data_IF_376479579184
#
_entry.id   IF_376479579184
#
_cell.length_a   1.000
_cell.length_b   1.000
_cell.length_c   1.000
_cell.angle_alpha   90.00
_cell.angle_beta   90.00
_cell.angle_gamma   90.00
#
_symmetry.space_group_name_H-M   'P 1'
#
loop_
_entity.id
_entity.type
_entity.pdbx_description
1 polymer ?
#
# COMPACT_ATOMS: atom_id res chain seq x y z
N UNK A 1 -0.49 -69.21 61.57
CA UNK A 1 -0.80 -67.52 61.85
C UNK A 1 0.00 -66.86 60.61
N UNK A 2 -0.93 -65.84 59.38
CA UNK A 2 -0.23 -65.52 58.43
C UNK A 2 -0.34 -63.77 58.73
N UNK A 3 0.90 -63.74 59.46
CA UNK A 3 0.49 -61.89 60.10
C UNK A 3 1.76 -61.27 58.58
N UNK A 4 2.17 -61.98 58.02
CA UNK A 4 3.03 -60.97 57.03
C UNK A 4 2.51 -60.33 55.32
N UNK A 5 2.09 -61.42 55.27
CA UNK A 5 1.36 -60.97 53.94
C UNK A 5 0.51 -59.44 53.84
N UNK A 6 -0.52 -59.57 54.36
CA UNK A 6 -0.93 -58.22 54.60
C UNK A 6 -0.33 -56.98 55.12
N UNK A 7 0.44 -57.19 55.96
CA UNK A 7 1.70 -56.21 56.25
C UNK A 7 2.40 -55.29 55.05
N UNK A 8 3.06 -56.40 54.61
CA UNK A 8 3.92 -56.30 53.03
C UNK A 8 2.80 -55.77 51.91
N UNK A 9 1.78 -56.29 51.79
CA UNK A 9 0.79 -55.62 50.80
C UNK A 9 0.71 -54.51 51.31
N UNK A 10 0.12 -53.73 51.93
CA UNK A 10 0.06 -52.38 52.60
C UNK A 10 0.93 -51.35 52.45
N UNK A 11 2.42 -52.16 52.62
CA UNK A 11 3.32 -51.32 52.73
C UNK A 11 3.86 -50.84 51.52
N UNK A 12 3.76 -52.23 50.45
CA UNK A 12 4.19 -51.84 49.16
C UNK A 12 2.93 -51.36 48.15
N UNK A 13 1.58 -51.16 48.48
CA UNK A 13 0.83 -50.15 47.98
C UNK A 13 0.87 -48.48 48.90
N UNK A 14 1.40 -48.23 49.57
CA UNK A 14 1.86 -46.91 50.27
C UNK A 14 2.89 -46.74 49.30
N UNK A 15 3.89 -47.18 49.13
CA UNK A 15 5.09 -47.27 48.82
C UNK A 15 4.57 -47.32 46.98
N UNK A 16 3.71 -47.59 46.31
CA UNK A 16 3.65 -47.64 44.69
C UNK A 16 2.54 -46.43 45.14
N UNK A 17 1.80 -46.09 46.34
CA UNK A 17 0.81 -44.66 45.90
C UNK A 17 1.99 -43.32 46.13
N UNK A 18 3.00 -43.19 46.84
CA UNK A 18 3.89 -42.38 47.04
C UNK A 18 4.96 -42.11 45.82
N UNK A 19 5.36 -43.32 45.09
CA UNK A 19 5.64 -42.86 44.08
C UNK A 19 5.03 -42.78 42.74
N UNK A 20 4.03 -43.22 42.92
CA UNK A 20 2.80 -42.27 41.98
C UNK A 20 2.47 -40.93 42.19
N UNK A 21 2.71 -40.61 43.35
CA UNK A 21 2.35 -39.10 43.47
C UNK A 21 3.52 -38.68 43.26
N UNK A 22 4.98 -38.28 43.93
CA UNK A 22 5.68 -37.76 43.38
C UNK A 22 6.17 -37.72 41.73
N UNK A 23 5.80 -38.58 41.32
CA UNK A 23 5.29 -38.74 39.22
C UNK A 23 4.83 -37.30 38.94
N UNK A 24 3.72 -37.75 39.87
CA UNK A 24 2.52 -36.82 39.34
C UNK A 24 3.04 -35.28 40.02
N UNK A 25 3.75 -35.20 40.99
CA UNK A 25 4.46 -33.95 41.07
C UNK A 25 5.40 -33.62 39.93
N UNK A 26 6.33 -33.92 39.61
CA UNK A 26 7.50 -33.79 39.23
C UNK A 26 6.84 -33.17 37.50
N UNK A 27 5.97 -34.81 37.10
CA UNK A 27 5.40 -33.69 36.03
C UNK A 27 4.27 -32.67 36.04
N UNK A 28 3.80 -32.11 36.63
CA UNK A 28 3.33 -30.81 37.18
C UNK A 28 4.06 -30.04 37.21
N UNK A 29 5.65 -29.90 38.07
CA UNK A 29 6.58 -28.97 38.47
C UNK A 29 6.87 -28.85 37.19
N UNK A 30 7.13 -30.07 36.03
CA UNK A 30 7.77 -29.69 34.61
C UNK A 30 6.51 -28.89 34.03
N UNK A 31 5.69 -29.56 33.91
CA UNK A 31 4.61 -28.07 33.30
C UNK A 31 4.22 -27.01 33.80
N UNK A 32 4.57 -26.48 34.83
CA UNK A 32 4.70 -25.45 34.88
C UNK A 32 6.04 -24.45 34.82
N UNK A 33 7.58 -24.96 34.68
CA UNK A 33 8.77 -25.15 34.41
C UNK A 33 8.21 -24.38 32.69
N UNK A 34 7.86 -25.55 32.01
CA UNK A 34 7.96 -25.83 30.45
C UNK A 34 6.68 -24.41 30.41
N UNK A 35 6.21 -24.39 30.89
CA UNK A 35 4.92 -22.64 30.71
C UNK A 35 5.10 -21.41 31.24
N UNK A 36 5.98 -21.41 32.58
CA UNK A 36 6.47 -20.31 32.83
C UNK A 36 7.56 -19.94 31.96
N UNK A 37 8.56 -20.66 31.14
CA UNK A 37 9.47 -20.40 29.57
C UNK A 37 8.98 -20.25 28.86
N UNK A 38 7.71 -20.90 27.70
CA UNK A 38 7.36 -20.24 27.47
C UNK A 38 6.62 -18.61 27.44
N UNK A 39 6.01 -18.15 28.44
CA UNK A 39 5.52 -17.10 28.79
C UNK A 39 6.80 -16.31 28.58
N UNK A 40 7.67 -16.57 29.55
CA UNK A 40 8.91 -15.48 28.96
C UNK A 40 9.63 -15.43 28.12
N UNK A 41 9.46 -16.60 26.99
CA UNK A 41 10.10 -16.23 25.86
C UNK A 41 9.08 -15.47 25.05
N UNK A 42 7.70 -15.68 25.13
CA UNK A 42 6.67 -14.89 24.16
C UNK A 42 6.76 -13.25 24.70
N UNK A 43 7.28 -13.18 26.17
CA UNK A 43 7.50 -11.91 26.52
C UNK A 43 8.60 -11.28 26.69
N UNK A 44 9.45 -12.02 26.11
CA UNK A 44 10.65 -11.44 25.47
C UNK A 44 10.42 -10.72 24.03
N UNK A 45 9.70 -11.78 23.11
CA UNK A 45 9.39 -11.75 21.78
C UNK A 45 8.76 -10.44 21.95
N UNK A 46 8.23 -9.91 22.59
CA UNK A 46 7.13 -8.97 22.48
C UNK A 46 7.85 -7.51 22.53
N UNK A 47 8.76 -8.20 23.62
CA UNK A 47 9.62 -6.53 24.31
C UNK A 47 10.86 -6.27 23.52
N UNK A 48 11.19 -7.13 22.59
CA UNK A 48 12.41 -7.15 21.11
C UNK A 48 11.46 -6.52 19.64
N UNK A 49 10.13 -7.01 19.66
CA UNK A 49 8.89 -6.55 18.83
C UNK A 49 9.33 -5.15 18.59
N UNK A 50 8.84 -4.47 20.26
CA UNK A 50 8.97 -3.15 20.67
C UNK A 50 9.73 -2.58 20.66
N UNK A 51 10.84 -2.57 20.92
CA UNK A 51 12.37 -1.86 21.05
C UNK A 51 12.71 -1.58 19.32
N UNK A 52 12.52 -2.89 18.50
CA UNK A 52 12.58 -2.41 17.52
C UNK A 52 12.00 -1.86 16.45
N UNK A 53 10.73 -1.96 16.71
CA UNK A 53 9.79 -1.07 16.13
C UNK A 53 9.87 0.84 16.80
N UNK A 54 10.25 1.14 18.25
CA UNK A 54 10.45 2.07 18.38
C UNK A 54 11.61 2.68 17.48
N UNK A 55 12.77 2.06 17.71
CA UNK A 55 14.12 2.15 17.21
C UNK A 55 14.01 2.39 15.71
N UNK A 56 13.22 1.84 14.47
CA UNK A 56 12.90 1.93 13.33
C UNK A 56 11.80 3.36 13.30
N UNK A 57 10.80 3.78 14.37
CA UNK A 57 10.45 5.00 14.49
C UNK A 57 10.50 6.78 14.49
N UNK A 58 12.01 6.33 15.42
CA UNK A 58 12.96 7.06 16.10
C UNK A 58 13.99 8.06 14.91
N UNK A 59 13.92 6.92 13.47
CA UNK A 59 14.45 7.22 12.50
C UNK A 59 13.66 7.62 11.35
N UNK A 60 12.35 7.82 11.76
CA UNK A 60 11.41 8.41 10.68
C UNK A 60 11.69 10.47 10.35
N UNK A 61 11.35 10.94 9.38
CA UNK A 61 11.29 12.31 9.39
C UNK A 61 10.77 12.68 10.80
N UNK A 62 10.60 13.77 11.21
CA UNK A 62 9.97 14.45 12.53
C UNK A 62 8.36 14.94 11.00
N UNK A 63 7.19 14.44 11.55
CA UNK A 63 5.94 14.92 10.89
C UNK A 63 5.39 16.41 11.02
N UNK A 64 6.18 17.40 11.82
CA UNK A 64 6.12 18.51 11.38
C UNK A 64 6.94 19.11 10.16
N UNK A 65 8.03 18.50 9.83
CA UNK A 65 9.16 18.86 8.62
C UNK A 65 8.33 18.08 7.72
N UNK A 66 7.47 17.51 7.67
CA UNK A 66 6.92 16.66 6.20
C UNK A 66 6.12 17.48 5.03
N UNK A 67 6.85 17.76 4.19
CA UNK A 67 5.80 18.28 3.05
C UNK A 67 6.00 17.22 2.17
N UNK A 68 4.01 16.84 1.82
CA UNK A 68 3.46 15.98 1.04
C UNK A 68 3.39 16.80 -0.26
N UNK A 69 3.44 18.23 -0.53
CA UNK A 69 3.71 18.55 -1.96
C UNK A 69 4.42 17.56 -3.01
N UNK A 70 3.48 17.55 -3.97
CA UNK A 70 4.70 17.79 -5.27
C UNK A 70 5.76 18.74 -5.53
N UNK A 71 7.24 17.22 -5.90
CA UNK A 71 8.31 18.00 -6.21
C UNK A 71 8.80 18.07 -7.90
N UNK A 72 9.23 19.34 -8.17
CA UNK A 72 9.95 19.39 -9.44
C UNK A 72 8.70 19.53 -10.51
N UNK A 73 8.39 20.95 -10.26
CA UNK A 73 7.34 21.64 -11.31
C UNK A 73 7.92 21.59 -12.53
N UNK A 74 7.27 21.41 -13.53
CA UNK A 74 7.81 21.94 -15.13
C UNK A 74 8.00 23.61 -14.93
N UNK A 75 8.69 24.12 -15.68
CA UNK A 75 9.17 26.00 -16.02
C UNK A 75 8.87 26.15 -17.46
N UNK A 76 7.90 26.94 -17.56
CA UNK A 76 7.49 27.67 -18.52
C UNK A 76 7.95 29.15 -18.70
N UNK A 77 8.73 29.28 -20.04
CA UNK A 77 9.05 30.47 -20.42
C UNK A 77 7.77 31.14 -21.64
N UNK A 78 7.61 32.40 -21.37
CA UNK A 78 6.57 33.38 -22.06
C UNK A 78 7.48 34.25 -22.92
N UNK A 79 6.76 34.74 -23.95
CA UNK A 79 7.28 36.06 -24.76
C UNK A 79 7.06 37.49 -23.74
N UNK A 80 7.04 38.36 -24.39
CA UNK A 80 6.84 39.56 -23.86
C UNK A 80 5.24 39.95 -24.20
N UNK A 81 4.72 39.18 -24.94
CA UNK A 81 3.08 39.10 -25.23
C UNK A 81 2.24 38.07 -24.59
N UNK A 82 2.89 37.41 -23.91
CA UNK A 82 2.29 36.28 -22.93
C UNK A 82 2.03 35.19 -23.47
N UNK A 83 2.72 34.40 -24.11
CA UNK A 83 2.65 33.42 -25.39
C UNK A 83 4.13 32.65 -24.94
N UNK A 84 3.44 31.38 -24.59
CA UNK A 84 4.27 30.36 -24.60
C UNK A 84 5.42 30.04 -25.28
N UNK A 85 6.96 30.22 -25.34
CA UNK A 85 7.61 29.93 -26.02
C UNK A 85 7.82 28.19 -25.55
N UNK A 86 8.17 28.27 -24.37
CA UNK A 86 9.21 26.97 -24.13
C UNK A 86 8.72 26.26 -22.70
N UNK A 87 8.48 25.14 -22.69
CA UNK A 87 8.68 24.41 -21.27
C UNK A 87 9.86 23.69 -21.11
N UNK A 88 10.27 23.51 -19.70
CA UNK A 88 11.55 23.24 -19.42
C UNK A 88 11.52 22.13 -18.22
N UNK A 89 11.60 21.19 -18.47
CA UNK A 89 11.59 20.26 -17.66
C UNK A 89 12.90 19.69 -17.05
N UNK A 90 13.54 19.25 -16.14
CA UNK A 90 14.27 18.05 -16.14
C UNK A 90 13.53 16.50 -15.76
N UNK A 91 14.64 15.46 -16.07
CA UNK A 91 13.81 14.16 -16.62
C UNK A 91 12.85 13.56 -15.34
N UNK A 92 12.59 14.18 -13.88
CA UNK A 92 12.07 13.82 -13.26
C UNK A 92 10.92 15.35 -12.67
N UNK A 93 11.15 16.41 -13.03
CA UNK A 93 10.11 17.59 -12.76
C UNK A 93 9.23 17.84 -13.61
N UNK A 94 8.89 17.04 -14.67
CA UNK A 94 7.62 17.35 -15.61
C UNK A 94 6.01 16.99 -14.93
N UNK A 95 5.97 17.38 -13.78
CA UNK A 95 4.72 18.07 -13.10
C UNK A 95 4.24 19.71 -13.87
N UNK A 96 2.41 19.41 -13.57
CA UNK A 96 1.82 20.48 -14.06
C UNK A 96 0.58 20.11 -13.42
N UNK A 97 1.05 20.86 -11.96
CA UNK A 97 -0.22 21.07 -10.62
C UNK A 97 -1.38 21.58 -11.37
N UNK A 98 -2.53 20.79 -10.74
CA UNK A 98 -3.82 20.81 -11.26
C UNK A 98 -4.64 20.73 -9.45
N UNK A 99 -5.41 21.40 -9.57
CA UNK A 99 -6.48 21.57 -8.01
C UNK A 99 -7.88 20.32 -7.90
N UNK A 100 -7.74 19.75 -6.86
CA UNK A 100 -8.74 18.43 -7.18
C UNK A 100 -10.14 18.60 -7.58
N UNK A 101 -10.74 19.79 -7.86
CA UNK A 101 -11.90 20.62 -7.99
C UNK A 101 -11.78 20.58 -9.87
N UNK A 102 -10.34 20.46 -10.49
CA UNK A 102 -10.08 20.57 -11.67
C UNK A 102 -10.07 19.09 -12.28
N UNK A 103 -9.89 18.02 -11.31
CA UNK A 103 -9.81 16.61 -11.56
C UNK A 103 -10.86 15.76 -12.09
N UNK A 104 -11.38 15.66 -13.00
CA UNK A 104 -12.68 14.79 -12.92
C UNK A 104 -12.92 13.59 -11.84
N UNK A 105 -13.81 13.51 -11.09
CA UNK A 105 -14.70 12.64 -10.20
C UNK A 105 -14.17 10.87 -10.84
N UNK A 106 -14.61 11.02 -11.93
CA UNK A 106 -14.05 10.05 -12.13
C UNK A 106 -12.62 9.30 -12.65
N UNK A 107 -11.88 9.86 -12.37
CA UNK A 107 -10.34 9.69 -12.16
C UNK A 107 -10.21 9.75 -10.82
N UNK A 108 -10.48 10.36 -10.01
CA UNK A 108 -10.48 10.34 -8.31
C UNK A 108 -10.69 8.90 -8.08
N UNK A 109 -12.48 8.49 -8.33
CA UNK A 109 -12.64 7.07 -8.35
C UNK A 109 -11.98 6.07 -8.78
N UNK A 110 -11.33 6.40 -10.15
CA UNK A 110 -10.62 5.15 -10.87
C UNK A 110 -9.75 4.92 -10.21
N UNK A 111 -9.02 5.79 -9.65
CA UNK A 111 -7.38 5.82 -8.97
C UNK A 111 -7.57 4.86 -7.08
N UNK A 112 -8.75 5.61 -6.59
CA UNK A 112 -9.62 5.07 -5.51
C UNK A 112 -9.69 3.54 -5.58
N UNK A 113 -10.27 3.12 -6.49
CA UNK A 113 -10.93 2.32 -6.94
C UNK A 113 -10.15 0.49 -6.97
N UNK A 114 -8.73 1.14 -7.63
CA UNK A 114 -7.26 0.46 -8.14
C UNK A 114 -6.60 0.15 -7.09
N UNK A 115 -6.52 1.50 -6.48
CA UNK A 115 -5.24 1.68 -5.44
C UNK A 115 -5.80 1.34 -4.20
N UNK A 116 -6.68 2.02 -3.66
CA UNK A 116 -7.14 2.00 -2.58
C UNK A 116 -8.62 1.90 -2.28
N UNK A 117 -9.17 0.55 -1.99
CA UNK A 117 -10.55 1.11 -2.67
C UNK A 117 -11.39 1.52 -1.17
N UNK A 118 -10.77 1.19 0.24
CA UNK A 118 -11.18 2.18 1.92
C UNK A 118 -10.34 3.42 2.02
N UNK A 119 -9.61 3.84 0.90
CA UNK A 119 -9.11 5.11 1.13
C UNK A 119 -10.31 6.11 1.89
N UNK A 120 -11.28 6.47 1.86
CA UNK A 120 -12.09 7.39 2.67
C UNK A 120 -12.50 6.63 3.80
N UNK A 121 -12.41 5.58 4.61
CA UNK A 121 -12.69 4.66 5.17
C UNK A 121 -11.50 4.38 6.40
N UNK A 122 -10.08 4.37 5.87
CA UNK A 122 -9.31 4.12 7.17
C UNK A 122 -8.58 5.70 7.51
N UNK A 123 -7.23 5.46 8.23
CA UNK A 123 -6.56 6.20 8.82
C UNK A 123 -5.36 6.23 8.22
N UNK A 124 -4.49 6.29 7.28
CA UNK A 124 -3.71 6.09 6.53
C UNK A 124 -2.67 4.42 6.81
N UNK A 125 -3.69 3.33 7.30
CA UNK A 125 -3.10 1.89 7.10
C UNK A 125 -4.75 1.60 6.98
N UNK A 126 -4.94 0.83 5.84
CA UNK A 126 -5.79 -0.47 5.51
C UNK A 126 -5.59 -1.58 5.86
N UNK A 127 -5.96 -2.13 7.17
CA UNK A 127 -5.89 -3.00 7.82
C UNK A 127 -6.45 -4.35 7.33
N UNK A 128 -7.54 -4.19 6.93
CA UNK A 128 -8.34 -4.89 6.33
C UNK A 128 -7.64 -5.78 4.46
N UNK A 129 -7.61 -4.58 4.24
CA UNK A 129 -6.65 -4.92 3.05
C UNK A 129 -4.93 -5.40 3.02
N UNK A 130 -4.41 -5.54 4.47
CA UNK A 130 -3.24 -6.12 4.66
C UNK A 130 -3.80 -7.47 5.27
N UNK A 131 -4.43 -7.71 5.86
CA UNK A 131 -4.88 -9.33 6.14
C UNK A 131 -5.63 -10.08 5.14
N UNK A 132 -6.18 -9.40 3.88
CA UNK A 132 -6.52 -9.96 2.80
C UNK A 132 -5.47 -10.21 2.29
N UNK A 133 -4.50 -9.25 1.52
CA UNK A 133 -3.18 -9.61 0.99
C UNK A 133 -2.80 -10.81 1.29
N UNK A 134 -2.38 -10.67 3.01
CA UNK A 134 -1.85 -11.99 3.73
C UNK A 134 -2.62 -13.18 3.94
N UNK A 135 -3.37 -12.90 3.47
CA UNK A 135 -4.42 -14.40 3.30
C UNK A 135 -4.15 -15.22 2.17
N UNK A 136 -4.27 -14.26 1.04
CA UNK A 136 -3.97 -14.62 -0.12
C UNK A 136 -2.84 -14.89 -0.70
N UNK A 137 -1.88 -14.12 0.07
CA UNK A 137 -0.21 -14.71 0.04
C UNK A 137 0.06 -15.92 0.34
N UNK A 138 -0.70 -16.47 1.78
CA UNK A 138 -0.44 -17.46 2.34
C UNK A 138 -1.34 -18.68 1.55
N UNK A 139 -2.39 -18.77 0.97
CA UNK A 139 -3.48 -19.51 0.47
C UNK A 139 -2.65 -20.02 -1.15
N UNK A 140 -1.78 -18.80 -1.89
CA UNK A 140 -2.08 -18.95 -3.03
C UNK A 140 -0.77 -19.08 -3.73
N UNK A 141 0.34 -18.64 -2.40
CA UNK A 141 1.59 -18.97 -2.51
C UNK A 141 2.27 -17.32 -3.47
N UNK A 142 1.25 -16.19 -3.36
CA UNK A 142 1.52 -15.33 -4.74
C UNK A 142 1.09 -13.89 -3.83
N UNK A 143 2.60 -13.42 -3.46
CA UNK A 143 2.43 -11.75 -3.26
C UNK A 143 2.25 -10.72 -3.83
N UNK A 144 1.72 -11.01 -4.66
CA UNK A 144 1.58 -9.64 -5.90
C UNK A 144 0.55 -8.40 -5.34
N UNK A 145 -0.63 -9.44 -4.40
CA UNK A 145 -1.27 -8.41 -3.83
C UNK A 145 -1.01 -6.94 -3.67
N UNK A 146 -1.21 -5.66 -3.86
CA UNK A 146 -0.59 -4.52 -2.90
C UNK A 146 -1.70 -4.14 -2.20
N UNK A 147 -0.95 -3.71 -0.85
CA UNK A 147 -1.86 -3.29 0.31
C UNK A 147 -1.41 -1.95 0.99
N UNK A 148 -0.83 -0.86 0.31
CA UNK A 148 0.23 -0.04 0.42
C UNK A 148 -1.02 0.89 -0.27
N UNK A 149 -1.69 1.54 0.82
CA UNK A 149 -2.73 2.83 0.74
C UNK A 149 -1.90 4.05 -0.02
N UNK A 150 -2.78 4.92 -0.93
CA UNK A 150 -2.77 6.12 -1.14
C UNK A 150 -1.49 6.85 -0.63
N UNK A 151 -2.03 7.06 0.69
CA UNK A 151 -1.40 8.07 1.52
C UNK A 151 -0.08 7.42 1.48
N UNK A 152 0.39 5.92 1.90
CA UNK A 152 2.20 5.52 2.05
C UNK A 152 2.75 5.56 0.78
N UNK A 153 1.79 5.37 -0.50
CA UNK A 153 2.37 6.19 -1.75
C UNK A 153 2.94 6.89 -1.81
N UNK A 154 1.94 7.79 -1.27
CA UNK A 154 2.62 9.82 -1.53
C UNK A 154 3.20 9.83 -0.44
N UNK A 155 3.56 9.57 0.32
CA UNK A 155 5.13 9.27 1.07
C UNK A 155 6.20 8.80 0.81
N UNK A 156 6.10 7.54 0.10
CA UNK A 156 7.16 7.17 -0.72
C UNK A 156 8.05 7.65 -1.57
N UNK A 157 6.87 8.74 -2.82
CA UNK A 157 7.42 9.30 -3.73
C UNK A 157 7.78 10.76 -3.12
N UNK A 158 7.70 11.27 -2.05
CA UNK A 158 7.64 12.58 -1.71
C UNK A 158 8.84 12.37 -0.62
N UNK A 159 8.78 12.06 0.33
CA UNK A 159 9.81 11.57 1.39
C UNK A 159 10.64 11.15 1.51
N UNK A 160 10.51 9.35 1.22
CA UNK A 160 11.27 8.55 1.33
C UNK A 160 11.90 8.16 -1.02
N UNK A 161 12.41 9.37 -1.28
CA UNK A 161 12.95 9.72 -2.21
C UNK A 161 13.97 8.87 -3.15
N UNK A 162 14.72 8.12 -1.87
CA UNK A 162 16.25 7.45 -2.32
C UNK A 162 15.53 5.87 -1.90
N UNK A 163 14.42 5.64 -1.59
CA UNK A 163 13.98 4.21 -2.00
C UNK A 163 14.16 3.36 -2.77
N UNK A 164 14.59 3.81 -4.20
CA UNK A 164 15.32 3.04 -5.39
C UNK A 164 16.41 2.65 -5.41
N UNK A 165 17.50 3.21 -4.47
CA UNK A 165 18.33 3.18 -4.14
C UNK A 165 18.95 1.74 -3.19
N UNK A 166 17.59 1.28 -2.35
CA UNK A 166 17.55 0.43 -1.40
C UNK A 166 18.08 -1.04 -1.47
N UNK A 167 19.33 -1.01 -1.28
CA UNK A 167 20.42 -2.89 -1.51
C UNK A 167 19.57 -3.36 -0.54
N UNK A 168 19.00 -3.76 0.36
CA UNK A 168 19.31 -4.46 1.55
C UNK A 168 17.45 -4.54 1.99
N UNK A 169 17.15 -5.50 1.78
CA UNK A 169 15.61 -5.79 2.74
C UNK A 169 15.66 -5.67 4.18
N UNK A 170 16.53 -5.04 5.49
CA UNK A 170 15.97 -4.20 6.11
C UNK A 170 16.01 -2.92 5.92
N UNK A 171 16.71 -2.18 5.51
CA UNK A 171 15.90 -0.73 4.52
C UNK A 171 14.91 -1.46 4.07
N UNK A 172 14.52 -1.54 3.07
CA UNK A 172 12.77 -1.89 2.91
C UNK A 172 12.33 -2.29 3.80
N UNK A 173 12.36 -2.68 4.72
CA UNK A 173 11.27 -2.77 6.24
C UNK A 173 11.04 -2.07 7.03
N UNK A 174 12.65 -1.13 7.27
CA UNK A 174 12.72 -0.22 8.03
C UNK A 174 11.64 1.00 7.74
N UNK A 175 11.83 1.48 6.03
CA UNK A 175 11.45 2.27 5.30
C UNK A 175 9.31 2.07 5.49
N UNK A 176 9.28 0.87 4.98
CA UNK A 176 8.18 0.38 5.20
C UNK A 176 7.32 0.52 6.40
N UNK A 177 7.74 0.25 7.32
CA UNK A 177 7.30 0.98 8.65
C UNK A 177 7.26 2.16 9.04
N UNK A 178 8.07 2.74 8.44
CA UNK A 178 8.25 4.45 8.69
C UNK A 178 7.70 4.79 7.77
N UNK A 179 6.86 4.45 6.57
CA UNK A 179 5.98 4.98 5.89
C UNK A 179 4.47 4.45 6.75
N UNK A 180 4.25 3.38 7.21
CA UNK A 180 3.07 3.34 7.73
C UNK A 180 2.78 3.93 8.98
N UNK A 181 3.67 4.10 9.88
CA UNK A 181 3.66 5.26 10.42
C UNK A 181 3.32 6.16 10.47
N UNK A 182 4.02 7.34 9.50
CA UNK A 182 3.86 8.59 8.77
C UNK A 182 2.71 8.66 7.96
N UNK A 183 2.09 8.19 7.63
CA UNK A 183 1.01 7.53 6.86
C UNK A 183 -0.86 8.07 7.78
N UNK A 184 -0.10 7.25 8.85
CA UNK A 184 -1.18 7.75 10.31
C UNK A 184 -0.99 8.84 10.83
N UNK A 185 0.39 9.61 10.52
CA UNK A 185 0.18 10.90 11.70
C UNK A 185 -0.24 12.20 10.26
N UNK A 186 0.52 11.84 8.89
CA UNK A 186 -0.65 12.92 8.14
C UNK A 186 -1.95 12.80 7.68
N UNK A 187 -2.72 11.68 7.84
CA UNK A 187 -4.03 11.69 8.23
C UNK A 187 -4.82 12.12 9.23
N UNK A 188 -4.04 12.73 10.22
CA UNK A 188 -4.03 13.22 11.17
C UNK A 188 -4.28 14.94 11.10
N UNK A 189 -2.92 15.33 10.28
CA UNK A 189 -2.45 16.65 10.29
C UNK A 189 -3.32 17.03 8.19
N UNK A 190 -3.83 16.44 7.60
CA UNK A 190 -4.28 16.67 6.41
C UNK A 190 -5.58 15.72 6.12
N UNK A 191 -6.39 16.38 5.50
CA UNK A 191 -7.62 16.06 4.96
C UNK A 191 -7.42 14.72 3.59
N UNK A 192 -8.45 14.13 3.67
CA UNK A 192 -8.54 13.07 2.29
C UNK A 192 -8.16 13.67 1.34
N UNK A 193 -8.98 14.87 0.91
CA UNK A 193 -8.94 15.55 -0.47
C UNK A 193 -7.89 16.09 -0.69
N UNK A 194 -6.61 16.97 0.18
CA UNK A 194 -5.48 17.57 0.16
C UNK A 194 -4.51 15.83 -0.42
N UNK A 195 -4.83 15.04 0.82
CA UNK A 195 -3.94 13.62 0.69
C UNK A 195 -3.94 13.44 -0.96
N UNK A 196 -5.43 13.24 -1.41
CA UNK A 196 -5.83 12.86 -2.64
C UNK A 196 -5.39 13.41 -3.99
N UNK A 197 -5.37 15.09 -3.95
CA UNK A 197 -4.79 15.63 -4.54
C UNK A 197 -3.06 15.88 -4.57
N UNK A 198 -2.28 15.55 -4.13
CA UNK A 198 -1.26 15.65 -4.10
C UNK A 198 -0.74 14.78 -4.18
N UNK A 199 -1.13 13.40 -4.27
CA UNK A 199 -1.03 12.14 -4.61
C UNK A 199 -1.74 11.95 -6.53
N UNK A 200 -2.37 12.43 -7.21
CA UNK A 200 -2.36 12.87 -8.45
C UNK A 200 -1.42 13.49 -8.91
N UNK A 201 -1.34 14.79 -8.34
CA UNK A 201 -0.17 15.47 -8.64
C UNK A 201 1.02 14.52 -8.94
N UNK A 202 1.20 13.83 -8.37
CA UNK A 202 2.93 13.83 -7.30
C UNK A 202 3.25 12.06 -8.82
N UNK A 203 2.12 11.38 -8.90
CA UNK A 203 2.71 9.71 -9.10
C UNK A 203 3.11 9.57 -10.82
N UNK A 204 3.93 8.81 -10.81
CA UNK A 204 4.80 8.56 -11.99
C UNK A 204 3.75 7.18 -12.70
N UNK A 205 3.38 8.28 -13.75
CA UNK A 205 2.43 8.02 -15.02
C UNK A 205 3.21 7.07 -16.43
N UNK A 206 4.36 7.53 -16.40
CA UNK A 206 5.30 6.62 -17.11
C UNK A 206 5.99 8.14 -18.47
N UNK A 207 6.12 7.83 -19.34
CA UNK A 207 6.69 8.37 -20.51
C UNK A 207 6.80 9.99 -20.17
N UNK A 208 7.98 10.29 -18.92
CA UNK A 208 8.95 11.04 -18.49
C UNK A 208 7.60 11.88 -17.76
N UNK A 209 6.22 11.65 -17.99
CA UNK A 209 4.72 12.18 -16.75
C UNK A 209 4.94 12.05 -15.26
N UNK A 210 4.77 12.93 -14.84
CA UNK A 210 4.41 12.90 -13.39
C UNK A 210 3.45 13.76 -13.14
N UNK A 211 1.78 12.96 -12.18
CA UNK A 211 0.93 13.77 -11.95
C UNK A 211 0.11 13.66 -13.22
N UNK A 212 -1.35 13.33 -12.74
CA UNK A 212 -2.31 13.24 -13.81
C UNK A 212 -2.74 14.60 -14.79
N UNK A 213 -2.15 15.52 -14.61
CA UNK A 213 -2.50 16.70 -15.73
C UNK A 213 -0.99 16.37 -16.79
N UNK A 214 0.01 16.10 -16.76
CA UNK A 214 1.18 16.19 -17.14
C UNK A 214 0.76 14.40 -18.34
N UNK A 215 0.42 13.66 -17.68
CA UNK A 215 -0.05 12.65 -18.05
C UNK A 215 -1.00 12.72 -18.85
N UNK A 216 -2.01 13.52 -18.95
CA UNK A 216 -3.39 13.19 -19.78
C UNK A 216 -2.52 14.16 -21.25
N UNK A 217 -2.11 14.88 -20.84
CA UNK A 217 -1.20 15.65 -21.86
C UNK A 217 -0.51 14.93 -22.96
N UNK A 218 0.31 14.08 -21.99
CA UNK A 218 1.04 13.22 -23.06
C UNK A 218 0.38 12.24 -23.62
N UNK A 219 -0.67 11.44 -23.22
CA UNK A 219 -1.56 10.82 -23.44
C UNK A 219 -2.55 10.89 -24.61
N UNK A 220 -3.15 11.68 -24.38
CA UNK A 220 -4.37 12.20 -25.01
C UNK A 220 -4.44 13.36 -25.57
N UNK A 221 -3.26 14.75 -25.25
CA UNK A 221 -3.49 15.61 -25.83
C UNK A 221 -4.30 16.85 -25.20
N UNK A 222 -4.84 16.50 -23.88
CA UNK A 222 -6.31 16.97 -23.53
C UNK A 222 -5.78 17.66 -22.02
N UNK A 223 -6.88 18.82 -21.53
CA UNK A 223 -6.05 19.03 -20.16
C UNK A 223 -7.06 17.94 -19.49
N UNK A 224 -6.60 17.57 -17.93
CA UNK A 224 -7.44 16.54 -17.08
C UNK A 224 -8.97 16.72 -17.13
N UNK A 225 -9.30 17.61 -17.01
CA UNK A 225 -10.85 17.72 -17.23
C UNK A 225 -11.24 17.81 -18.07
N UNK A 226 -11.49 17.44 -19.40
CA UNK A 226 -11.66 16.93 -20.69
C UNK A 226 -11.32 15.55 -20.69
N UNK A 227 -11.21 14.98 -19.76
CA UNK A 227 -10.94 13.47 -19.82
C UNK A 227 -12.42 12.64 -19.74
N UNK A 228 -12.55 11.60 -20.67
CA UNK A 228 -13.71 10.85 -20.73
C UNK A 228 -13.42 9.30 -19.28
N UNK A 229 -14.59 8.65 -19.02
CA UNK A 229 -14.28 7.43 -17.99
C UNK A 229 -13.19 6.74 -18.39
N UNK A 230 -12.77 6.25 -19.97
CA UNK A 230 -12.26 5.48 -20.78
C UNK A 230 -11.09 5.72 -20.35
N UNK A 231 -10.74 6.77 -20.59
CA UNK A 231 -9.05 7.62 -20.01
C UNK A 231 -8.57 7.81 -18.97
N UNK A 232 -9.95 7.99 -17.89
CA UNK A 232 -9.28 7.96 -16.38
C UNK A 232 -8.80 6.66 -16.18
N UNK A 233 -9.80 5.53 -16.70
CA UNK A 233 -9.50 4.28 -16.11
C UNK A 233 -8.27 4.02 -16.86
N UNK A 234 -7.51 4.47 -18.08
CA UNK A 234 -6.58 4.25 -18.73
C UNK A 234 -5.15 4.96 -17.71
N UNK A 235 -5.68 6.25 -17.41
CA UNK A 235 -4.70 6.58 -16.77
C UNK A 235 -4.17 5.94 -15.03
N UNK A 236 -5.47 5.53 -14.61
CA UNK A 236 -5.30 4.91 -13.51
C UNK A 236 -4.79 3.51 -13.62
N UNK A 237 -5.26 2.72 -14.49
CA UNK A 237 -4.66 1.52 -14.59
C UNK A 237 -2.76 1.50 -14.73
N UNK A 238 -1.93 2.74 -14.81
CA UNK A 238 -0.78 2.98 -15.08
C UNK A 238 0.05 3.44 -13.78
N UNK A 239 -0.68 3.39 -12.81
CA UNK A 239 -0.46 3.30 -11.39
C UNK A 239 0.78 2.45 -11.39
N UNK A 240 0.28 1.18 -11.33
CA UNK A 240 0.76 0.04 -11.01
C UNK A 240 2.12 -0.18 -11.24
N UNK A 241 2.25 0.03 -12.23
CA UNK A 241 3.73 -0.28 -13.18
C UNK A 241 3.76 0.21 -14.57
N UNK A 242 4.46 2.08 -14.25
CA UNK A 242 4.46 2.93 -15.53
C UNK A 242 4.88 2.17 -17.32
N UNK A 243 5.79 1.23 -16.99
CA UNK A 243 6.54 0.69 -18.05
C UNK A 243 5.79 -0.55 -18.65
N UNK A 244 5.14 -1.11 -17.77
CA UNK A 244 4.29 -2.26 -18.47
C UNK A 244 2.79 -2.16 -18.95
N UNK A 245 2.48 -0.84 -18.01
CA UNK A 245 1.16 -0.43 -18.55
C UNK A 245 1.18 0.84 -19.65
N UNK A 246 1.77 1.61 -19.93
CA UNK A 246 2.20 2.52 -20.76
C UNK A 246 0.97 2.35 -21.91
N UNK A 247 0.23 3.33 -22.19
CA UNK A 247 -0.75 3.12 -23.56
C UNK A 247 -0.35 3.08 -24.61
N UNK A 248 0.99 3.89 -25.12
CA UNK A 248 1.45 4.22 -26.12
C UNK A 248 2.28 2.17 -26.85
N UNK A 249 3.29 2.35 -25.49
CA UNK A 249 4.11 1.29 -25.85
C UNK A 249 3.81 -0.37 -25.55
N UNK A 250 2.87 -0.43 -24.71
CA UNK A 250 1.99 -1.64 -24.27
C UNK A 250 0.13 -1.57 -24.44
N UNK A 251 -0.25 -1.27 -25.66
CA UNK A 251 -1.58 -1.04 -25.45
C UNK A 251 -2.65 -1.88 -25.16
N UNK A 252 -2.00 -3.19 -25.86
CA UNK A 252 -2.85 -4.43 -24.86
C UNK A 252 -2.37 -4.92 -23.52
N UNK A 253 -1.55 -4.61 -23.22
CA UNK A 253 -1.46 -4.30 -21.36
C UNK A 253 -2.18 -3.52 -20.67
N UNK A 254 -2.19 -2.25 -21.47
CA UNK A 254 -3.03 -1.25 -20.95
C UNK A 254 -4.14 -1.43 -20.93
N UNK A 255 -4.98 -2.21 -21.72
CA UNK A 255 -6.50 -2.08 -22.16
C UNK A 255 -6.79 -3.48 -21.25
N UNK A 256 -5.74 -4.49 -21.05
CA UNK A 256 -6.52 -5.13 -20.08
C UNK A 256 -6.56 -4.44 -18.51
N UNK A 257 -5.78 -3.91 -18.27
CA UNK A 257 -5.60 -3.32 -16.97
C UNK A 257 -6.65 -1.80 -16.95
N UNK A 258 -7.19 -1.52 -18.21
CA UNK A 258 -7.95 -0.43 -17.87
C UNK A 258 -9.26 -1.27 -17.46
N UNK A 259 -9.66 -2.61 -18.21
CA UNK A 259 -10.46 -3.22 -17.94
C UNK A 259 -10.73 -3.64 -16.31
N UNK A 260 -9.36 -4.23 -15.94
CA UNK A 260 -9.22 -4.33 -14.23
C UNK A 260 -10.41 -2.80 -12.86
N UNK A 261 -9.68 -1.90 -13.90
CA UNK A 261 -9.99 -0.63 -13.38
C UNK A 261 -11.94 -0.33 -13.15
N UNK A 262 -12.01 -0.63 -14.74
CA UNK A 262 -13.63 -0.52 -14.87
C UNK A 262 -14.41 -1.72 -13.60
N UNK A 263 -13.51 -2.40 -14.05
CA UNK A 263 -14.50 -3.84 -12.96
C UNK A 263 -14.52 -3.45 -11.29
N UNK A 264 -13.04 -3.17 -10.82
CA UNK A 264 -13.16 -2.38 -9.66
C UNK A 264 -13.86 -1.12 -9.33
N UNK A 265 -14.18 -0.17 -10.28
CA UNK A 265 -15.38 1.13 -10.22
C UNK A 265 -16.97 0.84 -10.30
N UNK A 266 -17.27 -0.81 -11.45
CA UNK A 266 -18.15 -1.19 -11.01
C UNK A 266 -18.47 -1.62 -9.79
N UNK A 267 -17.63 -2.34 -9.03
CA UNK A 267 -18.00 -3.73 -7.59
C UNK A 267 -17.91 -2.42 -6.77
N UNK A 268 -17.58 -1.31 -6.58
CA UNK A 268 -17.40 -0.31 -5.71
C UNK A 268 -18.89 0.80 -6.37
N UNK A 269 -19.53 0.74 -6.85
CA UNK A 269 -21.00 1.35 -7.30
C UNK A 269 -20.07 3.04 -7.67
N UNK A 270 -18.83 2.84 -8.57
CA UNK A 270 -18.57 4.22 -9.08
C UNK A 270 -19.05 4.59 -10.35
N UNK A 271 -19.47 3.58 -10.93
CA UNK A 271 -19.97 3.51 -12.57
C UNK A 271 -21.32 2.27 -12.49
N UNK A 272 -22.08 2.84 -13.09
CA UNK A 272 -23.37 1.91 -13.24
C UNK A 272 -23.01 0.84 -14.22
N UNK A 273 -23.74 -0.44 -14.38
CA UNK A 273 -23.69 -1.35 -15.30
C UNK A 273 -23.47 -1.14 -16.98
N UNK A 274 -24.45 0.18 -17.14
CA UNK A 274 -24.37 0.42 -18.55
C UNK A 274 -23.51 1.12 -19.12
N UNK A 275 -22.75 2.20 -18.46
CA UNK A 275 -21.23 2.84 -18.26
C UNK A 275 -20.36 1.68 -18.60
N UNK A 276 -20.03 0.89 -18.18
CA UNK A 276 -19.52 -0.02 -17.70
C UNK A 276 -19.55 -1.27 -19.38
N UNK A 277 -20.48 -1.02 -19.47
CA UNK A 277 -20.73 -2.35 -20.92
C UNK A 277 -20.53 -1.63 -22.05
N UNK A 278 -20.48 -0.26 -22.17
CA UNK A 278 -20.40 0.78 -23.15
C UNK A 278 -18.65 0.86 -23.23
N UNK A 279 -18.01 0.79 -22.34
CA UNK A 279 -16.53 1.24 -22.22
C UNK A 279 -15.77 -0.19 -22.60
N UNK A 280 -15.80 -1.13 -22.16
CA UNK A 280 -15.36 -2.70 -21.95
C UNK A 280 -15.11 -3.07 -23.36
N UNK A 281 -15.85 -2.90 -24.54
CA UNK A 281 -15.51 -2.74 -26.24
C UNK A 281 -14.76 -1.66 -26.62
N UNK A 282 -14.46 -0.97 -26.46
CA UNK A 282 -13.91 -0.07 -26.56
C UNK A 282 -12.21 -0.47 -26.62
N UNK A 283 -11.63 -0.90 -27.80
CA UNK A 283 -10.28 -1.03 -28.22
C UNK A 283 -9.18 -0.21 -28.15
N UNK A 284 -9.47 1.16 -28.55
CA UNK A 284 -7.93 2.12 -28.65
C UNK A 284 -8.66 3.52 -27.71
N UNK A 285 -7.93 4.04 -27.23
CA UNK A 285 -8.08 5.29 -25.96
C UNK A 285 -7.02 6.16 -26.76
N UNK A 286 -6.15 5.48 -27.44
CA UNK A 286 -4.82 6.43 -28.23
C UNK A 286 -4.64 6.48 -29.38
N UNK A 287 -5.76 7.24 -30.39
CA UNK A 287 -6.18 7.30 -31.54
C UNK A 287 -5.34 8.81 -32.02
N UNK A 288 -4.59 9.31 -31.30
CA UNK A 288 -3.69 10.68 -31.39
C UNK A 288 -3.12 11.04 -31.27
N UNK A 289 -1.72 9.99 -30.87
CA UNK A 289 -0.73 10.27 -31.02
C UNK A 289 0.47 9.75 -31.90
N UNK A 290 -0.64 10.41 -33.45
CA UNK A 290 0.81 10.04 -34.29
C UNK A 290 0.54 11.91 -35.24
N UNK A 291 0.85 12.75 -34.55
CA UNK A 291 1.71 13.72 -35.40
C UNK A 291 3.10 13.68 -34.78
#
# INVERSE_FOLDING_TARGET
>A
MNYGKRSTSKKRNALISRTSMLEKRAHVSFIRVLFTALIAVCVMVVCLGIGSFRGVIAGAPDVNDVDISPLGYATFLYDDQGTQIRQLSAPTSNRLPVSLDQIPVSLQHAVVAIEDERFYEHNGIDVRGIARAGMKAITTGNFSEGASTITQQLLKNNVFTDWTNESTQLERFTRKFQEQYLAVQIEKKYDKNVILENYLNTINLGAGSYGVQAASKKYFNKDVWDLNLSECATLAGITQNPTKFNPITNPKANSKRRKEVLDHMLDQNYISQDEYLSLIHISEPTRHAQI
#
